data_IF_876914603314
#
_entry.id   IF_876914603314
#
_cell.length_a   1.000
_cell.length_b   1.000
_cell.length_c   1.000
_cell.angle_alpha   90.00
_cell.angle_beta   90.00
_cell.angle_gamma   90.00
#
_symmetry.space_group_name_H-M   'P 1'
#
loop_
_entity.id
_entity.type
_entity.pdbx_description
1 polymer ?
#
# COMPACT_ATOMS: atom_id res chain seq x y z
N UNK A 1 6.74 3.62 15.48
CA UNK A 1 6.16 3.10 14.71
C UNK A 1 5.36 4.21 13.65
N UNK A 2 6.34 4.38 12.38
CA UNK A 2 5.98 4.91 11.55
C UNK A 2 4.68 4.30 10.93
N UNK A 3 3.73 4.98 10.57
CA UNK A 3 2.51 4.71 9.90
C UNK A 3 2.28 5.44 8.07
N UNK A 4 2.04 4.98 7.04
CA UNK A 4 2.03 5.92 6.10
C UNK A 4 1.24 5.54 5.55
N UNK A 5 0.34 6.62 4.85
CA UNK A 5 -1.28 6.30 4.23
C UNK A 5 -0.79 6.85 2.45
N UNK A 6 -1.16 5.94 1.93
CA UNK A 6 -0.88 6.75 0.41
C UNK A 6 -2.45 5.94 -0.25
N UNK A 7 -3.47 7.03 -0.52
CA UNK A 7 -4.39 6.63 -0.99
C UNK A 7 -4.45 6.39 -2.94
N UNK A 8 -4.78 5.71 -3.58
CA UNK A 8 -5.11 5.26 -5.13
C UNK A 8 -6.69 4.99 -5.66
N UNK A 9 -6.93 6.32 -6.43
CA UNK A 9 -8.23 6.27 -6.67
C UNK A 9 -8.33 6.17 -8.04
N UNK A 10 -8.40 4.41 -8.28
CA UNK A 10 -9.15 4.02 -9.76
C UNK A 10 -10.54 4.54 -9.94
N UNK A 11 -10.78 4.82 -10.98
CA UNK A 11 -12.16 4.60 -11.78
C UNK A 11 -13.13 4.25 -10.98
N UNK A 12 -14.21 4.75 -10.34
CA UNK A 12 -15.34 4.32 -10.09
C UNK A 12 -15.06 3.48 -8.02
N UNK A 13 -13.66 3.44 -7.69
CA UNK A 13 -13.60 2.55 -6.82
C UNK A 13 -12.53 4.03 -5.68
N UNK A 14 -12.59 3.86 -4.43
CA UNK A 14 -11.73 4.73 -3.82
C UNK A 14 -10.75 3.37 -3.11
N UNK A 15 -9.36 3.15 -3.66
CA UNK A 15 -8.33 2.52 -2.97
C UNK A 15 -7.46 3.14 -2.36
N UNK A 16 -7.09 2.54 -1.25
CA UNK A 16 -6.10 2.90 -0.49
C UNK A 16 -4.77 1.97 -0.01
N UNK A 17 -3.70 2.05 -0.30
CA UNK A 17 -3.04 1.93 0.34
C UNK A 17 -2.05 2.03 1.56
N UNK A 18 -1.72 1.38 2.97
CA UNK A 18 -1.82 1.73 4.00
C UNK A 18 0.29 1.38 3.18
N UNK A 19 1.07 2.01 4.35
CA UNK A 19 2.43 1.33 4.44
C UNK A 19 2.69 0.89 5.78
N UNK A 20 3.18 -0.22 6.44
CA UNK A 20 3.03 -0.79 7.63
C UNK A 20 4.85 -1.12 7.65
N UNK A 21 5.07 -1.73 8.99
CA UNK A 21 6.69 -2.09 8.96
C UNK A 21 6.18 -3.36 9.51
N UNK A 22 6.30 -4.65 8.88
CA UNK A 22 6.35 -6.07 9.44
C UNK A 22 7.93 -6.94 9.58
N UNK A 23 8.11 -7.44 10.77
CA UNK A 23 9.49 -8.35 10.59
C UNK A 23 10.21 -7.91 9.79
N UNK A 24 10.94 -6.60 9.79
CA UNK A 24 11.86 -5.56 9.34
C UNK A 24 11.67 -5.21 7.92
N UNK A 25 10.60 -5.43 7.25
CA UNK A 25 10.48 -5.22 5.82
C UNK A 25 9.18 -4.45 5.79
N UNK A 26 9.10 -3.71 4.82
CA UNK A 26 7.45 -2.84 4.67
C UNK A 26 6.97 -3.70 3.94
N UNK A 27 5.52 -3.26 3.99
CA UNK A 27 4.19 -3.96 3.66
C UNK A 27 3.62 -3.02 3.29
N UNK A 28 2.26 -3.71 1.99
CA UNK A 28 1.23 -2.28 1.76
C UNK A 28 -0.16 -3.52 1.81
N UNK A 29 -0.80 -2.56 3.06
CA UNK A 29 -2.12 -3.30 3.35
C UNK A 29 -3.14 -2.49 1.99
N UNK A 30 -4.05 -3.49 1.31
CA UNK A 30 -4.78 -2.53 0.38
C UNK A 30 -6.40 -2.92 0.47
N UNK A 31 -6.84 -1.61 0.73
CA UNK A 31 -8.29 -1.38 0.80
C UNK A 31 -9.11 -0.89 -0.49
N UNK A 32 -10.24 -1.32 -0.09
CA UNK A 32 -11.03 -0.77 -1.34
C UNK A 32 -12.52 -0.26 -0.14
N UNK A 33 -12.39 0.79 -0.50
CA UNK A 33 -13.85 1.94 0.54
C UNK A 33 -13.35 0.87 2.09
N UNK A 34 -12.25 1.18 2.45
CA UNK A 34 -11.61 1.24 3.99
C UNK A 34 -12.15 -0.44 4.41
N UNK A 35 -12.30 -1.38 3.32
CA UNK A 35 -12.30 -2.32 4.05
C UNK A 35 -11.03 -3.37 2.66
N UNK A 36 -10.87 -4.12 3.54
CA UNK A 36 -9.88 -5.01 2.20
C UNK A 36 -9.95 -5.50 1.05
N UNK A 37 -9.12 -5.52 0.02
CA UNK A 37 -8.80 -5.46 -1.27
C UNK A 37 -9.76 -6.98 -0.97
N UNK A 38 -10.98 -7.36 -1.44
CA UNK A 38 -11.27 -9.26 -2.05
C UNK A 38 -10.50 -9.55 -3.22
N UNK A 39 -10.17 -8.57 -3.91
CA UNK A 39 -9.67 -8.99 -5.18
C UNK A 39 -8.18 -9.56 -4.94
N UNK A 40 -7.52 -8.75 -4.36
CA UNK A 40 -5.82 -9.40 -3.89
C UNK A 40 -6.52 -10.63 -2.96
N UNK A 41 -7.33 -10.90 -2.67
CA UNK A 41 -7.10 -11.66 -1.25
C UNK A 41 -7.31 -13.18 -2.19
N UNK A 42 -8.16 -12.58 -3.14
CA UNK A 42 -8.57 -13.93 -3.81
C UNK A 42 -7.62 -14.58 -5.09
N UNK A 43 -6.43 -13.08 -5.19
CA UNK A 43 -5.24 -13.45 -6.16
C UNK A 43 -4.30 -14.14 -4.71
N UNK A 44 -3.85 -13.64 -4.30
CA UNK A 44 -2.92 -13.84 -3.26
C UNK A 44 -2.54 -14.07 -1.90
N UNK A 45 -4.43 -14.87 -1.56
CA UNK A 45 -4.42 -15.03 -0.04
C UNK A 45 -4.46 -13.55 0.96
N UNK A 46 -4.21 -12.75 0.93
CA UNK A 46 -3.76 -11.71 1.32
C UNK A 46 -4.11 -10.10 0.96
N UNK A 47 -4.87 -9.45 1.76
CA UNK A 47 -4.91 -8.05 1.29
C UNK A 47 -3.35 -6.89 1.99
N UNK A 48 -2.61 -7.30 2.76
CA UNK A 48 -1.13 -7.72 3.19
C UNK A 48 -0.12 -8.06 2.48
N UNK A 49 0.79 -6.97 1.56
CA UNK A 49 1.93 -7.79 0.84
C UNK A 49 3.03 -7.15 1.49
N UNK A 50 4.12 -8.42 1.21
CA UNK A 50 5.47 -7.71 1.19
C UNK A 50 5.95 -6.79 0.24
N UNK A 51 6.77 -5.51 0.91
CA UNK A 51 7.60 -5.07 -0.62
C UNK A 51 9.41 -5.40 -0.50
N UNK A 52 9.84 -5.30 -1.49
CA UNK A 52 11.44 -5.80 -1.19
C UNK A 52 11.95 -4.35 -0.48
N UNK A 53 11.61 -3.44 0.20
CA UNK A 53 12.13 -2.57 0.53
C UNK A 53 12.34 -3.20 2.52
N UNK A 54 13.78 -3.01 3.15
CA UNK A 54 13.52 -3.22 4.33
C UNK A 54 13.31 -1.72 5.50
N UNK A 55 13.00 -1.74 6.19
CA UNK A 55 12.79 -0.66 7.67
C UNK A 55 13.81 0.40 7.33
N UNK A 56 14.89 0.02 6.89
CA UNK A 56 15.80 0.87 7.28
C UNK A 56 16.15 2.12 5.53
N UNK A 57 14.83 1.63 4.61
CA UNK A 57 14.65 2.59 3.52
C UNK A 57 13.45 3.78 4.46
N UNK A 58 13.81 4.95 3.77
CA UNK A 58 12.53 6.02 4.24
C UNK A 58 11.34 5.97 3.71
N UNK A 59 10.44 6.09 4.89
CA UNK A 59 9.01 6.35 4.36
C UNK A 59 8.68 6.95 3.49
N UNK A 60 9.17 8.06 3.10
CA UNK A 60 8.66 8.81 1.98
C UNK A 60 9.13 8.21 0.52
N UNK A 61 10.50 7.69 0.63
CA UNK A 61 10.83 7.13 -0.88
C UNK A 61 10.16 6.02 -0.59
N UNK A 62 9.98 4.78 0.13
CA UNK A 62 8.73 3.89 -0.08
C UNK A 62 7.28 4.79 -0.71
N UNK A 63 6.86 5.32 0.00
CA UNK A 63 5.56 6.35 -0.73
C UNK A 63 5.84 6.46 -2.09
N UNK A 64 6.79 6.98 -2.36
CA UNK A 64 7.17 7.82 -3.79
C UNK A 64 7.19 7.37 -4.46
N UNK A 65 8.14 5.85 -4.25
CA UNK A 65 8.01 4.84 -5.56
C UNK A 65 6.57 3.92 -5.82
N UNK A 66 6.00 3.82 -4.39
CA UNK A 66 4.50 3.33 -4.60
C UNK A 66 3.65 4.19 -5.62
N UNK A 67 3.50 5.34 -5.30
CA UNK A 67 3.21 6.80 -6.12
C UNK A 67 3.54 6.77 -7.90
N UNK A 68 4.78 6.41 -7.58
CA UNK A 68 5.28 6.12 -9.40
C UNK A 68 5.06 5.14 -10.13
N UNK A 69 4.55 3.89 -9.36
CA UNK A 69 3.97 3.04 -9.94
C UNK A 69 2.82 2.91 -9.86
N UNK A 70 1.84 3.46 -9.55
CA UNK A 70 0.77 3.64 -9.61
C UNK A 70 0.20 5.40 -10.00
N UNK A 71 0.75 5.68 -11.26
CA UNK A 71 0.27 6.90 -12.16
C UNK A 71 -1.28 7.36 -11.65
N UNK A 72 -2.20 6.69 -11.42
CA UNK A 72 -3.36 7.23 -11.32
C UNK A 72 -3.29 7.11 -9.38
N UNK A 73 -2.47 7.13 -8.52
CA UNK A 73 -2.64 7.92 -7.16
C UNK A 73 -3.27 8.74 -7.23
N UNK A 74 -4.16 8.95 -6.00
CA UNK A 74 -4.31 10.16 -5.16
C UNK A 74 -3.76 10.07 -3.69
N UNK A 75 -2.19 11.13 -3.67
CA UNK A 75 -1.47 11.04 -1.95
C UNK A 75 -3.13 11.42 -1.57
N UNK A 76 -3.16 11.06 0.17
CA UNK A 76 -4.03 11.98 1.04
C UNK A 76 -3.72 11.11 2.72
#
# INVERSE_FOLDING_TARGET
>A
MSIGYVSFGWIGENRSIKVIIKDGLWHTEHLIDGKPDEHLIKVFGANILPTPWSEEVDQETVIKELQERNLHAKIS
#
